data_IF_061456635848
#
_entry.id   IF_061456635848
#
_cell.length_a   1.000
_cell.length_b   1.000
_cell.length_c   1.000
_cell.angle_alpha   90.00
_cell.angle_beta   90.00
_cell.angle_gamma   90.00
#
_symmetry.space_group_name_H-M   'P 1'
#
loop_
_entity.id
_entity.type
_entity.pdbx_description
1 polymer ?
#
# COMPACT_ATOMS: atom_id res chain seq x y z
N UNK A 1 17.75 -51.24 49.41
CA UNK A 1 18.64 -50.07 49.01
C UNK A 1 17.63 -49.27 47.97
N UNK A 2 16.73 -49.93 47.46
CA UNK A 2 15.79 -49.25 46.23
C UNK A 2 14.44 -47.62 46.88
N UNK A 3 14.56 -47.96 47.88
CA UNK A 3 13.75 -46.69 48.50
C UNK A 3 14.81 -45.14 48.73
N UNK A 4 15.51 -45.72 49.52
CA UNK A 4 16.76 -44.76 49.78
C UNK A 4 17.21 -43.94 48.77
N UNK A 5 17.05 -44.68 47.23
CA UNK A 5 17.67 -44.18 45.87
C UNK A 5 16.61 -43.30 45.23
N UNK A 6 15.15 -43.77 45.36
CA UNK A 6 14.21 -43.46 44.81
C UNK A 6 14.09 -42.18 45.66
N UNK A 7 14.11 -41.70 47.21
CA UNK A 7 13.80 -40.49 47.80
C UNK A 7 15.01 -39.88 47.51
N UNK A 8 16.18 -39.71 47.57
CA UNK A 8 17.07 -39.25 46.88
C UNK A 8 17.02 -38.67 45.26
N UNK A 9 16.89 -39.42 44.65
CA UNK A 9 16.36 -39.04 43.40
C UNK A 9 15.07 -37.93 43.16
N UNK A 10 14.13 -38.41 44.17
CA UNK A 10 13.43 -37.24 43.99
C UNK A 10 13.19 -36.18 44.85
N UNK A 11 14.05 -35.76 45.80
CA UNK A 11 14.59 -34.93 46.29
C UNK A 11 15.74 -34.37 45.60
N UNK A 12 16.50 -34.95 44.85
CA UNK A 12 17.57 -34.41 44.03
C UNK A 12 16.47 -33.53 42.96
N UNK A 13 15.92 -34.19 42.18
CA UNK A 13 15.00 -33.13 40.93
C UNK A 13 14.01 -32.44 41.76
N UNK A 14 13.31 -32.39 42.95
CA UNK A 14 12.53 -30.98 43.15
C UNK A 14 13.65 -30.17 43.62
N UNK A 15 14.63 -30.35 44.40
CA UNK A 15 15.70 -29.26 44.23
C UNK A 15 16.53 -28.44 43.41
N UNK A 16 16.77 -29.72 42.10
CA UNK A 16 17.10 -29.15 40.94
C UNK A 16 16.09 -27.99 40.20
N UNK A 17 14.58 -28.76 40.26
CA UNK A 17 13.82 -27.52 39.90
C UNK A 17 13.78 -26.36 40.67
N UNK A 18 14.42 -26.11 41.71
CA UNK A 18 14.20 -24.73 42.05
C UNK A 18 15.25 -23.89 42.02
N UNK A 19 16.26 -24.09 41.63
CA UNK A 19 17.21 -23.39 41.09
C UNK A 19 17.22 -22.60 39.89
N UNK A 20 17.14 -21.12 40.00
CA UNK A 20 17.01 -19.95 39.25
C UNK A 20 17.97 -20.64 38.07
N UNK A 21 16.87 -20.62 36.65
CA UNK A 21 17.93 -20.95 35.51
C UNK A 21 17.88 -19.59 34.72
N UNK A 22 18.61 -19.90 33.20
CA UNK A 22 18.99 -18.92 32.94
C UNK A 22 18.45 -18.81 31.29
N UNK A 23 17.30 -18.27 30.67
CA UNK A 23 16.86 -19.10 29.48
C UNK A 23 16.62 -17.83 28.57
N UNK A 24 17.52 -18.00 27.09
CA UNK A 24 17.99 -17.42 26.18
C UNK A 24 17.95 -17.56 24.80
N UNK A 25 17.64 -17.18 24.04
CA UNK A 25 18.12 -17.44 21.96
C UNK A 25 19.36 -17.03 21.86
N UNK A 26 19.57 -18.01 20.92
CA UNK A 26 21.05 -17.21 20.35
C UNK A 26 20.32 -15.96 18.98
N UNK A 27 21.19 -15.35 18.35
CA UNK A 27 20.70 -14.91 17.30
C UNK A 27 20.42 -15.60 16.11
N UNK A 28 18.85 -15.04 15.66
CA UNK A 28 18.01 -15.68 14.82
C UNK A 28 18.60 -15.28 13.60
N UNK A 29 18.63 -15.86 12.78
CA UNK A 29 19.07 -15.98 11.08
C UNK A 29 18.07 -15.84 10.46
N UNK A 30 17.54 -15.46 8.97
CA UNK A 30 16.60 -14.80 8.50
C UNK A 30 15.69 -15.87 7.89
N UNK A 31 16.48 -17.43 8.06
CA UNK A 31 15.41 -18.39 8.05
C UNK A 31 14.54 -18.95 9.46
N UNK A 32 14.98 -19.07 10.17
CA UNK A 32 14.56 -19.18 11.30
C UNK A 32 12.79 -18.27 12.30
N UNK A 33 12.23 -18.49 11.86
CA UNK A 33 11.00 -17.45 12.35
C UNK A 33 10.57 -17.70 13.88
N UNK A 34 10.76 -19.05 14.32
CA UNK A 34 10.35 -19.14 15.56
C UNK A 34 11.66 -20.57 16.74
N UNK A 35 11.81 -20.60 17.82
CA UNK A 35 12.77 -21.58 18.24
C UNK A 35 11.92 -21.75 19.80
N UNK A 36 12.73 -22.83 19.93
CA UNK A 36 12.50 -23.07 21.37
C UNK A 36 13.42 -22.17 22.38
N UNK A 37 13.28 -21.74 23.73
CA UNK A 37 14.32 -20.99 24.18
C UNK A 37 15.42 -22.00 25.00
N UNK A 38 17.23 -22.14 25.34
CA UNK A 38 17.65 -23.00 25.61
C UNK A 38 17.75 -22.20 26.86
N UNK A 39 18.18 -23.65 28.19
CA UNK A 39 18.77 -23.33 29.17
C UNK A 39 20.50 -23.13 29.35
N UNK A 40 20.42 -22.41 29.60
CA UNK A 40 22.09 -21.65 29.50
C UNK A 40 22.79 -23.44 30.50
N UNK A 41 23.53 -23.83 29.83
CA UNK A 41 24.34 -25.13 30.85
C UNK A 41 25.54 -24.60 30.54
N UNK A 42 26.25 -24.20 32.22
CA UNK A 42 27.47 -23.93 32.50
C UNK A 42 28.07 -25.37 33.00
N UNK A 43 29.49 -25.80 32.86
CA UNK A 43 30.23 -26.72 33.56
C UNK A 43 30.26 -26.55 35.01
N UNK A 44 29.57 -25.58 35.57
CA UNK A 44 29.77 -25.24 36.84
C UNK A 44 28.00 -25.42 37.25
N UNK A 45 26.69 -25.68 36.62
CA UNK A 45 25.96 -25.59 36.93
C UNK A 45 25.97 -27.12 37.47
N UNK A 46 24.90 -27.14 38.90
CA UNK A 46 24.82 -28.51 39.62
C UNK A 46 23.18 -28.62 39.13
N UNK A 47 22.62 -28.35 38.21
CA UNK A 47 21.33 -28.64 37.40
C UNK A 47 21.41 -29.00 36.41
N UNK A 48 21.72 -30.34 36.24
CA UNK A 48 22.17 -31.33 35.14
C UNK A 48 20.64 -31.97 34.98
N UNK A 49 19.58 -32.33 36.08
CA UNK A 49 18.55 -33.06 35.99
C UNK A 49 17.19 -32.51 36.50
N UNK A 50 17.33 -30.72 35.97
CA UNK A 50 16.15 -30.19 36.35
C UNK A 50 15.65 -30.89 34.48
N UNK A 51 14.09 -30.68 34.94
CA UNK A 51 12.79 -30.82 33.66
C UNK A 51 12.82 -29.75 32.44
N UNK A 52 13.29 -30.15 31.65
CA UNK A 52 13.38 -28.94 30.72
C UNK A 52 12.25 -28.15 30.56
N UNK A 53 10.77 -28.76 30.69
CA UNK A 53 9.76 -28.24 30.60
C UNK A 53 9.23 -27.60 32.09
N UNK A 54 9.75 -27.29 33.12
CA UNK A 54 10.12 -26.16 34.01
C UNK A 54 10.66 -25.38 34.23
N UNK A 55 9.61 -23.71 34.56
CA UNK A 55 10.83 -22.25 34.46
C UNK A 55 10.40 -22.28 36.23
N UNK A 56 11.97 -22.50 36.75
CA UNK A 56 11.65 -22.23 38.55
C UNK A 56 11.54 -20.69 38.49
N UNK A 57 10.81 -19.99 39.62
CA UNK A 57 10.43 -18.97 39.87
C UNK A 57 11.62 -18.39 40.06
N UNK A 58 11.87 -16.96 40.07
CA UNK A 58 12.93 -16.02 40.04
C UNK A 58 14.06 -16.57 38.48
N UNK A 59 13.80 -17.33 37.60
CA UNK A 59 14.68 -17.66 36.71
C UNK A 59 14.56 -16.61 35.91
N UNK A 60 15.83 -15.83 34.68
CA UNK A 60 16.44 -15.07 34.05
C UNK A 60 15.77 -15.31 32.48
N UNK A 61 15.12 -14.54 31.72
CA UNK A 61 15.15 -14.89 30.84
C UNK A 61 15.23 -13.19 29.68
N UNK A 62 16.14 -13.79 28.72
CA UNK A 62 17.08 -12.55 28.09
C UNK A 62 16.25 -12.84 26.84
N UNK A 63 15.96 -11.35 26.25
CA UNK A 63 15.46 -11.21 25.07
C UNK A 63 16.62 -10.44 24.48
N UNK A 64 16.70 -10.57 22.99
CA UNK A 64 18.11 -9.75 22.32
C UNK A 64 17.08 -9.01 21.19
N UNK A 65 17.90 -8.16 20.62
CA UNK A 65 17.01 -7.23 19.39
C UNK A 65 16.44 -7.94 18.64
N UNK A 66 15.07 -7.78 18.06
CA UNK A 66 14.53 -8.19 17.32
C UNK A 66 14.31 -9.78 17.67
N UNK A 67 14.04 -9.89 18.83
CA UNK A 67 13.50 -11.17 19.07
C UNK A 67 12.14 -10.84 20.39
N UNK A 68 11.23 -11.76 20.05
CA UNK A 68 9.93 -11.80 20.99
C UNK A 68 10.61 -12.98 22.24
N UNK A 69 10.15 -13.04 22.97
CA UNK A 69 10.69 -14.02 24.03
C UNK A 69 9.03 -14.40 24.57
N UNK A 70 8.26 -15.81 24.68
CA UNK A 70 6.75 -15.81 24.96
C UNK A 70 6.73 -17.64 25.99
N UNK A 71 6.16 -17.39 27.04
CA UNK A 71 6.19 -18.16 27.43
C UNK A 71 4.85 -18.78 27.57
N UNK A 72 4.74 -20.33 27.28
CA UNK A 72 3.61 -21.18 26.98
C UNK A 72 3.61 -22.00 28.41
N UNK A 73 2.42 -22.00 29.10
CA UNK A 73 1.93 -22.70 30.27
C UNK A 73 0.94 -23.94 29.62
N UNK A 74 1.38 -25.65 29.72
CA UNK A 74 0.12 -26.41 29.73
C UNK A 74 -0.13 -25.92 27.87
N UNK A 75 0.32 -25.65 27.09
CA UNK A 75 -0.10 -25.10 25.64
C UNK A 75 -1.21 -23.60 25.71
N UNK A 76 -1.02 -23.00 26.86
CA UNK A 76 -1.61 -21.49 26.86
C UNK A 76 -0.26 -20.98 26.75
N UNK A 77 -0.73 -19.31 26.06
CA UNK A 77 0.29 -18.25 26.55
C UNK A 77 0.50 -17.60 27.29
N UNK A 78 0.98 -17.51 28.41
CA UNK A 78 1.11 -16.79 29.94
C UNK A 78 1.31 -15.42 30.02
N UNK A 79 2.62 -15.76 29.38
CA UNK A 79 3.64 -14.37 28.96
C UNK A 79 4.42 -13.80 27.79
N UNK A 80 4.59 -12.69 27.83
CA UNK A 80 5.68 -12.39 26.08
C UNK A 80 5.85 -11.41 26.38
N UNK A 81 7.34 -11.26 26.40
CA UNK A 81 8.43 -10.10 26.34
C UNK A 81 8.89 -9.33 24.72
N UNK A 82 8.49 -8.38 24.12
CA UNK A 82 9.47 -8.53 22.72
C UNK A 82 10.59 -7.37 22.60
N UNK A 83 10.26 -6.37 24.58
CA UNK A 83 11.71 -5.76 24.81
C UNK A 83 13.05 -6.06 25.17
N UNK A 84 14.33 -6.16 24.28
CA UNK A 84 15.48 -6.62 24.75
C UNK A 84 15.66 -5.92 26.24
N UNK A 85 16.42 -7.05 26.52
CA UNK A 85 16.57 -6.90 28.01
C UNK A 85 16.68 -8.37 28.87
N UNK A 86 16.82 -8.09 30.19
CA UNK A 86 17.00 -9.37 31.04
C UNK A 86 15.87 -9.48 32.00
N UNK A 87 14.65 -10.40 31.98
CA UNK A 87 13.91 -10.47 32.42
C UNK A 87 13.83 -11.90 33.75
N UNK A 88 13.07 -11.33 35.44
CA UNK A 88 13.35 -12.23 36.38
C UNK A 88 11.62 -12.85 35.97
N UNK A 89 11.28 -14.65 36.04
CA UNK A 89 9.81 -15.06 36.06
C UNK A 89 9.86 -15.17 37.41
N UNK A 90 8.50 -14.49 37.49
CA UNK A 90 7.91 -13.86 38.48
C UNK A 90 6.30 -15.14 38.49
N UNK A 91 5.67 -15.91 39.16
CA UNK A 91 4.83 -16.74 38.91
C UNK A 91 3.89 -15.71 39.89
N UNK A 92 4.36 -14.83 40.97
CA UNK A 92 3.07 -14.41 41.62
C UNK A 92 2.80 -12.77 41.10
N UNK A 93 3.73 -12.65 40.17
CA UNK A 93 3.57 -10.88 39.47
C UNK A 93 2.29 -11.14 38.51
N UNK A 94 1.23 -10.15 38.09
CA UNK A 94 0.44 -10.71 37.25
C UNK A 94 1.63 -10.03 35.80
N UNK A 95 1.02 -10.80 34.48
CA UNK A 95 1.84 -10.97 33.49
C UNK A 95 2.46 -9.57 33.33
N UNK A 96 3.50 -9.56 32.84
CA UNK A 96 4.05 -8.53 32.24
C UNK A 96 3.74 -8.06 30.98
N UNK A 97 2.73 -7.86 30.76
CA UNK A 97 1.65 -7.42 29.39
C UNK A 97 2.44 -6.04 29.28
N UNK A 98 3.78 -5.72 28.11
CA UNK A 98 3.90 -5.04 27.23
C UNK A 98 4.64 -3.55 27.31
N UNK A 99 5.82 -3.15 27.32
CA UNK A 99 6.03 -2.07 26.58
C UNK A 99 6.55 -2.05 25.30
N UNK A 100 6.06 -1.00 24.17
CA UNK A 100 6.92 -1.58 22.53
C UNK A 100 5.81 -1.49 21.53
N UNK A 101 5.60 -1.16 20.30
CA UNK A 101 5.04 -1.35 19.21
C UNK A 101 4.15 -2.27 18.95
N UNK A 102 3.94 -3.67 19.61
CA UNK A 102 3.07 -4.39 19.33
C UNK A 102 2.35 -4.87 20.55
N UNK A 103 2.22 -3.81 21.63
CA UNK A 103 1.21 -3.77 22.66
C UNK A 103 -0.27 -3.56 22.31
N UNK A 104 -0.86 -2.75 21.31
CA UNK A 104 -1.86 -2.42 20.85
C UNK A 104 -3.00 -3.42 20.40
N UNK A 105 -2.27 -4.22 19.07
CA UNK A 105 -2.73 -5.45 18.45
C UNK A 105 -3.04 -7.07 19.30
N UNK A 106 -2.11 -6.72 20.17
CA UNK A 106 -1.61 -8.35 21.01
C UNK A 106 -2.81 -7.89 22.62
N UNK A 107 -2.69 -7.03 23.02
CA UNK A 107 -3.47 -6.91 24.11
C UNK A 107 -5.43 -7.42 24.20
N UNK A 108 -5.70 -6.94 23.05
CA UNK A 108 -7.14 -7.98 22.81
C UNK A 108 -7.36 -9.31 22.36
N UNK A 109 -5.92 -10.05 21.53
CA UNK A 109 -6.18 -10.97 21.70
C UNK A 109 -5.78 -11.78 22.79
N UNK A 110 -4.95 -11.00 23.37
CA UNK A 110 -4.15 -11.73 24.87
C UNK A 110 -5.81 -11.92 25.97
N UNK A 111 -6.51 -11.09 26.28
CA UNK A 111 -7.76 -11.19 26.99
C UNK A 111 -8.93 -11.83 26.58
N UNK A 112 -8.81 -12.49 25.00
CA UNK A 112 -9.78 -13.08 24.43
C UNK A 112 -9.43 -14.88 25.02
N UNK A 113 -8.26 -15.29 25.20
CA UNK A 113 -7.25 -16.26 25.42
C UNK A 113 -7.33 -16.92 27.07
N UNK A 114 -7.11 -15.60 27.66
CA UNK A 114 -7.50 -16.04 28.87
C UNK A 114 -8.93 -16.34 29.73
N UNK A 115 -9.76 -15.69 28.93
CA UNK A 115 -11.27 -16.59 29.09
C UNK A 115 -12.03 -17.62 29.08
N UNK A 116 -11.13 -18.68 28.52
CA UNK A 116 -11.78 -19.68 28.06
C UNK A 116 -11.85 -20.84 28.56
N UNK A 117 -10.40 -20.89 29.39
CA UNK A 117 -10.54 -22.15 30.63
C UNK A 117 -10.31 -22.15 31.77
N UNK A 118 -11.03 -22.72 32.82
CA UNK A 118 -10.22 -22.96 34.39
C UNK A 118 -10.00 -24.56 34.37
N UNK A 119 -9.24 -24.89 34.27
CA UNK A 119 -8.75 -26.33 34.73
C UNK A 119 -8.42 -26.25 36.26
N UNK A 120 -8.95 -27.51 37.63
CA UNK A 120 -8.40 -27.67 38.07
C UNK A 120 -7.43 -29.07 38.58
N UNK A 121 -6.25 -28.80 39.19
CA UNK A 121 -5.57 -30.08 39.64
C UNK A 121 -4.02 -29.64 39.11
N UNK A 122 -3.32 -29.96 40.22
CA UNK A 122 -2.10 -29.77 40.82
C UNK A 122 -1.17 -30.83 39.86
N UNK A 123 -1.38 -30.70 38.32
CA UNK A 123 -0.24 -31.44 37.64
C UNK A 123 0.87 -30.78 37.62
N UNK A 124 1.73 -31.47 36.85
CA UNK A 124 3.33 -30.74 36.59
C UNK A 124 3.14 -30.01 35.88
N UNK A 125 3.17 -28.60 35.70
CA UNK A 125 3.26 -27.79 34.85
C UNK A 125 4.04 -27.66 33.45
N UNK A 126 3.22 -27.72 32.65
CA UNK A 126 4.31 -27.83 31.30
C UNK A 126 4.55 -26.55 30.93
N UNK A 127 5.28 -26.20 31.23
CA UNK A 127 5.73 -24.42 30.60
C UNK A 127 7.16 -24.34 29.62
N UNK A 128 7.06 -24.00 28.69
CA UNK A 128 7.53 -23.76 27.64
C UNK A 128 8.14 -21.99 27.07
N UNK A 129 9.26 -21.98 26.86
CA UNK A 129 10.00 -20.55 26.23
C UNK A 129 9.76 -20.78 24.65
N UNK A 130 9.40 -20.05 23.99
CA UNK A 130 9.39 -19.73 22.60
C UNK A 130 10.18 -18.51 22.20
N UNK A 131 10.87 -17.88 21.33
CA UNK A 131 11.27 -17.28 20.93
C UNK A 131 11.12 -16.96 19.40
N UNK A 132 10.35 -15.78 18.89
CA UNK A 132 10.30 -15.15 17.60
C UNK A 132 11.36 -14.37 17.05
N UNK A 133 10.96 -14.30 15.83
CA UNK A 133 11.87 -13.48 15.05
C UNK A 133 11.24 -12.10 14.75
N UNK A 134 11.04 -11.07 14.95
CA UNK A 134 10.24 -9.80 14.88
C UNK A 134 11.08 -8.95 13.90
N UNK A 135 12.57 -9.32 13.86
CA UNK A 135 13.42 -8.86 12.43
C UNK A 135 12.27 -8.48 10.86
N UNK A 136 12.78 -7.65 10.32
CA UNK A 136 11.99 -7.87 8.61
C UNK A 136 12.76 -9.06 7.92
N UNK A 137 12.26 -9.67 7.72
CA UNK A 137 12.25 -11.30 7.11
C UNK A 137 12.28 -10.73 5.31
N UNK A 138 13.77 -10.61 4.84
CA UNK A 138 13.87 -9.98 3.54
C UNK A 138 14.54 -11.32 2.59
N UNK A 139 14.36 -11.07 1.13
CA UNK A 139 14.59 -11.42 0.41
C UNK A 139 13.91 -12.94 -0.05
N UNK A 140 12.87 -12.44 0.05
CA UNK A 140 11.60 -13.76 -0.17
C UNK A 140 11.39 -13.34 -2.17
N UNK A 141 12.15 -14.10 -3.08
CA UNK A 141 11.13 -13.78 -4.25
C UNK A 141 9.67 -14.52 -4.68
N UNK A 142 9.48 -13.23 -5.62
CA UNK A 142 8.45 -13.86 -6.27
C UNK A 142 8.48 -13.58 -7.28
N UNK A 143 7.45 -14.49 -8.45
CA UNK A 143 7.39 -14.35 -9.71
C UNK A 143 5.95 -14.80 -10.55
N UNK A 144 5.17 -14.23 -10.88
CA UNK A 144 3.85 -14.59 -11.44
C UNK A 144 4.13 -15.61 -12.72
N UNK A 145 3.85 -16.62 -12.51
CA UNK A 145 4.22 -18.00 -13.58
C UNK A 145 3.17 -17.62 -14.39
N UNK A 146 1.81 -17.36 -14.87
CA UNK A 146 0.79 -17.07 -15.51
C UNK A 146 0.62 -15.42 -15.49
N UNK A 147 0.25 -15.21 -16.36
CA UNK A 147 -0.10 -13.13 -16.71
C UNK A 147 -1.28 -12.79 -15.45
N UNK A 148 -1.33 -11.72 -15.16
CA UNK A 148 -2.00 -11.53 -13.87
C UNK A 148 -2.79 -10.31 -14.59
N UNK A 149 -4.19 -9.96 -14.92
CA UNK A 149 -4.70 -8.88 -15.27
C UNK A 149 -4.48 -7.62 -14.39
N UNK A 150 -4.15 -6.84 -15.52
CA UNK A 150 -4.05 -5.06 -15.12
C UNK A 150 -4.55 -4.37 -15.81
N UNK A 151 -5.78 -3.64 -15.34
CA UNK A 151 -6.47 -2.33 -16.24
C UNK A 151 -5.94 -1.08 -16.53
N UNK A 152 -5.49 -0.86 -17.22
CA UNK A 152 -4.90 0.42 -18.16
C UNK A 152 -6.26 1.06 -18.20
N UNK A 153 -6.08 2.37 -17.58
CA UNK A 153 -6.82 3.35 -17.83
C UNK A 153 -6.45 5.04 -17.97
N UNK A 154 -6.57 5.58 -19.41
CA UNK A 154 -5.89 6.53 -19.79
C UNK A 154 -7.24 7.54 -19.98
N UNK A 155 -7.65 8.33 -19.08
CA UNK A 155 -8.89 9.13 -20.23
C UNK A 155 -8.64 10.43 -21.19
N UNK A 156 -7.35 10.39 -21.04
CA UNK A 156 -6.80 11.72 -22.10
C UNK A 156 -6.90 11.38 -23.53
N UNK A 157 -6.50 9.33 -23.55
CA UNK A 157 -6.59 8.85 -24.56
C UNK A 157 -7.74 7.99 -24.95
N UNK A 158 -8.78 8.48 -23.88
CA UNK A 158 -9.92 7.09 -23.77
C UNK A 158 -9.64 5.81 -24.00
N UNK A 159 -8.43 5.46 -23.58
CA UNK A 159 -8.32 4.17 -23.54
C UNK A 159 -8.45 3.45 -22.13
N UNK A 160 -9.58 2.34 -22.06
CA UNK A 160 -9.72 1.40 -21.11
C UNK A 160 -9.95 -0.08 -21.21
N UNK A 161 -8.51 -0.43 -21.36
CA UNK A 161 -8.42 -1.79 -21.22
C UNK A 161 -7.53 -2.68 -20.41
N UNK A 162 -8.11 -4.08 -20.30
CA UNK A 162 -7.51 -4.66 -19.57
C UNK A 162 -6.21 -5.77 -20.42
N UNK A 163 -4.82 -5.62 -19.86
CA UNK A 163 -3.60 -6.19 -20.65
C UNK A 163 -3.30 -7.09 -19.24
N UNK A 164 -2.47 -8.36 -20.03
CA UNK A 164 -2.05 -9.37 -19.27
C UNK A 164 -0.24 -9.38 -19.13
N UNK A 165 0.11 -8.69 -17.70
CA UNK A 165 1.26 -8.66 -16.87
C UNK A 165 1.96 -9.51 -16.94
N UNK A 166 2.99 -9.79 -16.74
CA UNK A 166 3.88 -10.56 -15.90
C UNK A 166 4.95 -9.80 -15.13
N UNK A 167 5.11 -10.05 -13.55
CA UNK A 167 6.33 -9.22 -12.84
C UNK A 167 7.14 -10.28 -11.83
N UNK A 168 7.95 -10.01 -11.38
CA UNK A 168 9.21 -10.46 -10.51
C UNK A 168 9.27 -9.27 -9.77
N UNK A 169 10.01 -10.06 -8.60
CA UNK A 169 10.62 -9.37 -7.43
C UNK A 169 10.95 -10.01 -6.04
N UNK A 170 10.81 -9.39 -5.48
CA UNK A 170 11.39 -9.63 -3.93
C UNK A 170 10.14 -8.86 -3.13
N UNK A 171 9.92 -9.46 -1.69
CA UNK A 171 9.34 -8.86 -0.77
C UNK A 171 9.50 -9.52 0.35
N UNK A 172 10.00 -8.58 1.88
CA UNK A 172 9.89 -8.91 3.02
C UNK A 172 8.78 -8.75 3.72
N UNK A 173 8.72 -9.38 4.82
CA UNK A 173 7.01 -9.45 5.55
C UNK A 173 8.28 -9.83 7.16
N UNK A 174 6.95 -9.32 8.25
CA UNK A 174 7.98 -9.46 9.16
C UNK A 174 6.96 -10.25 10.17
N UNK A 175 6.95 -10.94 11.41
CA UNK A 175 6.10 -11.40 12.89
C UNK A 175 5.49 -10.29 13.14
N UNK A 176 4.24 -9.41 13.18
CA UNK A 176 3.82 -8.30 14.21
C UNK A 176 3.08 -9.14 15.30
N UNK A 177 2.19 -9.66 15.08
CA UNK A 177 1.89 -10.41 16.22
C UNK A 177 2.40 -12.11 16.38
N UNK A 178 3.31 -12.54 17.04
CA UNK A 178 3.33 -13.69 17.77
C UNK A 178 2.84 -14.57 18.66
N UNK A 179 1.47 -14.21 18.92
CA UNK A 179 0.78 -14.82 19.36
C UNK A 179 -0.28 -15.49 18.53
N UNK A 180 -0.54 -15.01 17.76
CA UNK A 180 -1.53 -15.32 16.34
C UNK A 180 -0.54 -16.50 15.38
N UNK A 181 1.04 -15.97 15.26
CA UNK A 181 1.85 -17.01 15.22
C UNK A 181 2.27 -18.28 15.67
N UNK A 182 2.03 -17.96 16.30
CA UNK A 182 2.44 -19.44 17.49
C UNK A 182 1.05 -20.44 17.49
N UNK A 183 -0.08 -19.81 17.33
CA UNK A 183 -1.47 -20.25 17.77
C UNK A 183 -2.32 -21.02 16.08
N UNK A 184 -2.00 -20.25 15.53
CA UNK A 184 -2.20 -20.41 14.20
C UNK A 184 -1.28 -20.86 12.70
N UNK A 185 -0.04 -21.28 13.59
CA UNK A 185 1.30 -21.39 12.53
C UNK A 185 1.66 -22.38 13.18
N UNK A 186 2.85 -21.76 14.05
CA UNK A 186 3.85 -22.88 14.31
C UNK A 186 3.13 -24.06 15.69
N UNK A 187 2.60 -23.50 16.26
CA UNK A 187 2.23 -24.44 17.83
C UNK A 187 3.63 -24.69 18.66
N UNK A 188 3.25 -25.74 19.56
CA UNK A 188 4.69 -26.39 19.92
C UNK A 188 5.85 -26.40 19.03
N UNK A 189 6.45 -25.84 18.96
CA UNK A 189 8.18 -26.39 17.70
C UNK A 189 9.10 -27.05 18.67
N UNK A 190 9.62 -28.17 18.26
CA UNK A 190 10.71 -28.79 19.26
C UNK A 190 12.14 -28.19 18.81
N UNK A 191 12.57 -27.59 17.61
CA UNK A 191 13.68 -27.46 17.62
C UNK A 191 13.47 -25.95 16.71
N UNK A 192 12.88 -25.64 15.67
CA UNK A 192 12.53 -24.34 15.16
C UNK A 192 11.74 -24.59 14.03
N UNK A 193 10.44 -23.30 13.60
CA UNK A 193 9.92 -22.99 12.91
C UNK A 193 10.94 -21.96 11.63
N UNK A 194 10.81 -22.98 10.36
CA UNK A 194 11.21 -22.09 9.49
C UNK A 194 11.14 -21.41 8.45
N UNK A 195 11.32 -20.49 8.01
CA UNK A 195 10.76 -20.11 6.36
C UNK A 195 10.06 -20.81 5.40
N UNK A 196 10.96 -22.05 5.25
CA UNK A 196 10.23 -22.80 4.17
C UNK A 196 9.18 -23.20 4.67
N UNK A 197 9.00 -23.88 5.53
CA UNK A 197 7.75 -24.23 6.01
C UNK A 197 6.43 -23.76 5.54
N UNK A 198 6.70 -22.34 5.26
CA UNK A 198 5.22 -21.59 4.87
C UNK A 198 5.68 -20.53 3.97
N UNK A 199 6.66 -20.67 3.49
CA UNK A 199 7.13 -19.71 2.24
C UNK A 199 6.14 -20.42 0.61
N UNK A 200 6.04 -21.18 0.43
CA UNK A 200 5.14 -21.99 -0.30
C UNK A 200 3.31 -21.34 -0.10
N UNK A 201 2.46 -21.57 1.03
CA UNK A 201 1.75 -20.72 1.10
C UNK A 201 1.49 -19.49 1.25
N UNK A 202 2.97 -18.63 1.65
CA UNK A 202 2.53 -17.08 1.73
C UNK A 202 2.95 -16.83 0.25
N UNK A 203 3.52 -17.58 -0.79
CA UNK A 203 3.61 -16.91 -1.96
C UNK A 203 2.07 -17.53 -3.21
N UNK A 204 1.72 -18.43 -2.81
CA UNK A 204 0.64 -18.44 -3.27
C UNK A 204 -0.67 -17.77 -3.14
N UNK A 205 -1.09 -17.25 -1.78
CA UNK A 205 -1.58 -16.20 -1.62
C UNK A 205 -1.05 -14.62 -2.17
N UNK A 206 -0.06 -14.40 -1.89
CA UNK A 206 0.45 -13.29 -2.52
C UNK A 206 0.24 -13.15 -4.05
N UNK A 207 0.66 -14.69 -4.70
CA UNK A 207 -0.06 -14.51 -6.16
C UNK A 207 -1.61 -14.07 -6.01
N UNK A 208 -2.17 -14.82 -5.33
CA UNK A 208 -4.00 -14.15 -5.30
C UNK A 208 -4.52 -13.09 -5.05
N UNK A 209 -3.36 -12.55 -4.21
CA UNK A 209 -3.52 -11.25 -3.38
C UNK A 209 -2.92 -9.91 -4.78
N UNK A 210 -1.98 -10.11 -5.73
CA UNK A 210 -1.84 -9.54 -6.85
C UNK A 210 -2.66 -8.84 -7.86
N UNK A 211 -3.74 -9.86 -8.39
CA UNK A 211 -4.63 -9.13 -8.58
C UNK A 211 -5.28 -8.52 -8.59
N UNK A 212 -6.18 -8.15 -7.08
CA UNK A 212 -7.03 -7.10 -6.72
C UNK A 212 -6.12 -5.79 -6.05
N UNK A 213 -4.50 -6.62 -6.16
CA UNK A 213 -3.81 -5.30 -5.39
C UNK A 213 -3.49 -4.48 -6.51
N UNK A 214 -3.25 -4.32 -7.63
CA UNK A 214 -3.28 -4.14 -9.38
C UNK A 214 -4.46 -3.08 -9.43
N UNK A 215 -5.52 -3.96 -9.30
CA UNK A 215 -6.81 -3.25 -9.49
C UNK A 215 -7.18 -2.18 -8.75
N UNK A 216 -6.68 -2.07 -7.49
CA UNK A 216 -6.68 -0.89 -6.81
C UNK A 216 -5.32 0.13 -6.93
N UNK A 217 -4.22 -0.37 -7.70
CA UNK A 217 -3.21 0.28 -8.22
C UNK A 217 -3.81 1.52 -9.75
N UNK A 218 -4.37 0.13 -10.45
CA UNK A 218 -5.44 1.07 -11.23
C UNK A 218 -5.91 2.14 -11.48
N UNK A 219 -6.80 1.90 -9.83
CA UNK A 219 -8.06 2.79 -10.29
C UNK A 219 -7.14 4.36 -9.31
N UNK A 220 -6.26 3.70 -9.01
CA UNK A 220 -5.64 5.73 -8.68
C UNK A 220 -4.87 6.27 -9.77
N UNK A 221 -4.82 5.29 -11.11
CA UNK A 221 -4.55 5.99 -12.72
C UNK A 221 -2.82 5.73 -12.37
N UNK A 222 -2.40 4.74 -12.13
CA UNK A 222 -0.75 4.83 -12.02
C UNK A 222 -0.77 3.68 -13.14
N UNK A 223 0.44 3.47 -13.99
CA UNK A 223 0.44 2.44 -15.25
C UNK A 223 1.21 1.73 -14.64
N UNK A 224 1.18 0.67 -15.75
CA UNK A 224 1.80 -0.91 -15.38
C UNK A 224 3.34 -0.19 -15.01
N UNK A 225 3.67 -0.34 -16.01
CA UNK A 225 5.17 0.49 -16.57
C UNK A 225 5.71 1.41 -15.34
N UNK A 226 4.97 1.86 -14.46
CA UNK A 226 5.55 2.76 -13.57
C UNK A 226 5.41 2.13 -12.07
N UNK A 227 5.03 1.23 -11.75
CA UNK A 227 4.78 0.33 -11.00
C UNK A 227 5.94 -0.62 -9.58
N UNK A 228 7.34 -0.42 -10.74
CA UNK A 228 8.66 -0.31 -9.88
C UNK A 228 9.19 1.20 -9.34
N UNK A 229 8.23 1.72 -9.38
CA UNK A 229 8.53 3.16 -8.65
C UNK A 229 7.07 3.54 -7.46
N UNK A 230 5.56 2.95 -7.57
CA UNK A 230 5.24 2.34 -6.57
C UNK A 230 5.08 1.60 -6.01
N UNK A 231 6.32 1.16 -4.86
CA UNK A 231 6.31 0.02 -4.34
C UNK A 231 5.55 0.11 -2.96
N UNK A 232 5.25 1.55 -1.95
CA UNK A 232 4.94 1.33 -0.84
C UNK A 232 3.55 1.58 -0.94
N UNK A 233 2.87 1.68 -1.82
CA UNK A 233 1.25 1.81 -2.52
C UNK A 233 0.75 0.86 -3.05
N UNK A 234 2.08 -0.12 -3.35
CA UNK A 234 1.58 -2.07 -3.72
C UNK A 234 2.02 -2.60 -2.48
N UNK A 235 2.41 -1.82 -1.22
CA UNK A 235 2.82 -3.09 -0.38
C UNK A 235 1.28 -2.70 0.74
N UNK A 236 0.90 -1.48 0.71
CA UNK A 236 0.21 -0.78 1.62
C UNK A 236 -1.54 -1.89 0.44
N UNK A 237 -1.68 -1.63 -0.73
CA UNK A 237 -2.60 -2.37 -1.19
C UNK A 237 -2.54 -3.93 -0.77
N UNK A 238 -1.59 -4.89 -0.87
CA UNK A 238 -1.30 -6.02 -0.72
C UNK A 238 -2.14 -6.65 0.87
N UNK A 239 -1.21 -5.62 1.64
CA UNK A 239 -1.27 -5.44 3.24
C UNK A 239 -2.99 -5.66 3.56
N UNK A 240 -3.50 -4.28 2.82
CA UNK A 240 -5.22 -4.51 2.08
C UNK A 240 -5.61 -6.01 2.33
N UNK A 241 -5.58 -6.52 1.08
CA UNK A 241 -6.35 -7.51 0.42
C UNK A 241 -5.94 -8.76 1.73
N UNK A 242 -4.72 -8.90 1.76
CA UNK A 242 -3.77 -10.23 2.67
C UNK A 242 -4.74 -9.93 4.34
N UNK A 243 -5.48 -8.63 4.36
CA UNK A 243 -4.90 -8.77 6.25
C UNK A 243 -5.88 -9.90 7.03
N UNK A 244 -6.64 -9.71 6.22
CA UNK A 244 -7.30 -11.08 7.33
C UNK A 244 -7.27 -12.75 7.71
N UNK A 245 -6.31 -12.75 6.21
CA UNK A 245 -4.84 -14.21 6.63
C UNK A 245 -3.98 -14.05 7.13
N UNK A 246 -3.28 -12.45 6.46
CA UNK A 246 -1.62 -12.73 7.08
C UNK A 246 -2.01 -11.77 8.21
N UNK A 247 -2.19 -10.90 8.37
CA UNK A 247 -2.33 -9.87 10.10
C UNK A 247 -3.05 -10.95 10.96
N UNK A 248 -4.50 -11.02 10.60
CA UNK A 248 -5.59 -11.35 11.59
C UNK A 248 -5.42 -12.56 11.96
N UNK A 249 -5.20 -13.46 10.98
CA UNK A 249 -5.13 -14.85 10.94
C UNK A 249 -3.69 -15.22 11.59
N UNK A 250 -2.15 -14.70 11.13
CA UNK A 250 -1.14 -15.27 11.07
C UNK A 250 -0.47 -14.64 12.04
N UNK A 251 -0.89 -12.84 11.54
CA UNK A 251 0.01 -12.07 12.58
C UNK A 251 1.15 -11.49 11.75
N UNK A 252 1.45 -11.83 10.16
CA UNK A 252 2.09 -11.37 9.92
C UNK A 252 1.81 -10.32 8.72
N UNK A 253 2.91 -9.04 7.94
CA UNK A 253 2.66 -7.98 7.46
C UNK A 253 3.84 -8.37 6.65
N UNK A 254 3.60 -7.32 5.14
CA UNK A 254 4.16 -7.01 4.81
C UNK A 254 5.10 -5.72 4.72
N UNK A 255 6.28 -5.58 4.68
CA UNK A 255 7.13 -4.92 5.19
C UNK A 255 7.57 -3.68 3.81
N UNK A 256 7.43 -4.34 2.77
CA UNK A 256 8.29 -3.66 1.40
C UNK A 256 7.96 -5.08 0.64
N UNK A 257 7.41 -4.48 -0.48
CA UNK A 257 7.43 -5.57 -1.95
C UNK A 257 7.82 -4.66 -3.47
N UNK A 258 8.93 -5.28 -3.46
CA UNK A 258 9.82 -4.24 -4.99
C UNK A 258 9.26 -4.96 -6.31
N UNK A 259 8.74 -4.53 -6.81
CA UNK A 259 9.02 -4.81 -8.55
C UNK A 259 10.26 -5.11 -9.33
N UNK A 260 11.16 -6.01 -9.55
CA UNK A 260 12.15 -5.77 -10.28
C UNK A 260 11.98 -5.77 -11.63
N UNK A 261 11.21 -6.16 -12.38
CA UNK A 261 10.64 -6.12 -13.50
C UNK A 261 8.68 -6.37 -14.08
N UNK A 262 8.46 -5.69 -14.83
CA UNK A 262 7.08 -5.82 -15.10
C UNK A 262 6.64 -5.51 -16.89
N UNK A 263 6.71 -6.78 -17.24
CA UNK A 263 6.04 -6.74 -18.82
C UNK A 263 4.74 -6.96 -19.16
N UNK A 264 3.96 -6.81 -20.46
CA UNK A 264 3.27 -6.99 -20.91
C UNK A 264 3.20 -8.20 -21.70
N UNK A 265 2.13 -8.71 -22.19
CA UNK A 265 2.44 -9.63 -23.09
C UNK A 265 2.89 -8.36 -24.74
N UNK A 266 3.81 -9.29 -25.51
CA UNK A 266 3.81 -8.53 -26.83
C UNK A 266 2.64 -7.87 -27.79
N UNK A 267 1.71 -8.82 -27.42
CA UNK A 267 0.60 -8.33 -28.58
C UNK A 267 -0.48 -6.99 -27.77
N UNK A 268 -0.46 -7.19 -26.16
CA UNK A 268 -0.68 -6.22 -25.46
C UNK A 268 0.03 -4.44 -25.72
N UNK A 269 1.37 -5.02 -25.23
CA UNK A 269 2.25 -3.80 -25.73
C UNK A 269 2.00 -3.25 -27.48
N UNK A 270 1.85 -4.29 -27.93
CA UNK A 270 1.75 -3.35 -29.10
C UNK A 270 0.21 -2.45 -29.54
N UNK A 271 -0.87 -3.29 -29.08
CA UNK A 271 -2.20 -2.62 -28.70
C UNK A 271 -2.08 -1.48 -28.25
N UNK A 272 -1.66 -1.39 -27.17
CA UNK A 272 -1.16 0.13 -26.15
C UNK A 272 -0.89 1.35 -27.30
N UNK A 273 0.84 1.19 -27.57
CA UNK A 273 1.42 1.56 -28.55
C UNK A 273 0.58 2.59 -29.97
N UNK A 274 -0.38 0.96 -30.47
CA UNK A 274 -1.18 1.84 -31.37
C UNK A 274 -2.72 2.56 -31.29
N UNK A 275 -2.92 1.98 -29.70
CA UNK A 275 -4.10 3.08 -29.32
C UNK A 275 -3.22 4.56 -28.59
N UNK A 276 -2.17 4.41 -28.31
CA UNK A 276 -1.41 5.37 -27.90
C UNK A 276 -1.30 6.35 -29.28
N UNK A 277 -1.11 5.79 -29.96
CA UNK A 277 -0.69 6.49 -31.59
C UNK A 277 -1.74 7.03 -32.05
N UNK A 278 -3.13 6.09 -32.17
CA UNK A 278 -4.10 6.79 -32.33
C UNK A 278 -4.79 7.78 -31.99
N UNK A 279 -4.66 7.71 -30.74
CA UNK A 279 -5.06 9.03 -29.45
C UNK A 279 -4.60 10.24 -29.73
N UNK A 280 -3.36 10.08 -30.31
CA UNK A 280 -2.36 11.25 -30.66
C UNK A 280 -2.82 12.19 -31.89
N UNK A 281 -3.32 11.16 -32.79
CA UNK A 281 -3.99 11.17 -33.97
C UNK A 281 -5.27 12.23 -33.72
N UNK A 282 -5.93 11.55 -32.71
CA UNK A 282 -7.59 12.45 -32.45
C UNK A 282 -7.13 14.40 -32.26
N UNK A 283 -5.88 14.57 -32.25
CA UNK A 283 -5.85 15.99 -32.64
C UNK A 283 -5.60 16.54 -33.74
N UNK A 284 -6.49 17.17 -33.94
CA UNK A 284 -6.61 17.46 -35.74
C UNK A 284 -5.18 17.60 -36.81
N UNK A 285 -4.39 18.66 -35.45
CA UNK A 285 -2.95 19.45 -35.76
C UNK A 285 -1.94 18.60 -35.71
N UNK A 286 -2.05 17.54 -34.88
CA UNK A 286 -1.45 16.71 -35.21
C UNK A 286 -1.36 15.46 -36.50
N UNK A 287 -2.84 15.33 -36.54
CA UNK A 287 -3.19 14.37 -37.44
C UNK A 287 -2.70 14.72 -38.99
N UNK A 288 -3.18 16.43 -39.10
CA UNK A 288 -2.70 17.20 -40.36
C UNK A 288 -0.67 16.63 -40.76
N UNK A 289 -0.40 17.51 -39.38
CA UNK A 289 1.20 16.93 -39.71
C UNK A 289 1.98 15.83 -39.83
N UNK A 290 1.39 14.96 -39.22
CA UNK A 290 1.38 13.26 -39.54
C UNK A 290 1.34 13.22 -41.32
N UNK A 291 0.13 13.84 -41.62
CA UNK A 291 -0.46 13.07 -43.20
C UNK A 291 0.61 13.92 -43.49
N UNK A 292 1.09 15.39 -43.65
CA UNK A 292 2.02 15.74 -44.67
C UNK A 292 3.44 15.00 -44.45
N UNK A 293 3.90 14.81 -43.23
CA UNK A 293 5.15 13.48 -42.73
C UNK A 293 4.81 12.71 -44.04
N UNK A 294 3.95 11.94 -43.78
CA UNK A 294 3.48 10.60 -44.96
C UNK A 294 3.38 10.97 -46.02
N UNK A 295 2.92 11.88 -46.92
CA UNK A 295 2.88 12.27 -47.74
C UNK A 295 4.63 12.66 -48.73
N UNK A 296 5.11 13.23 -47.92
CA UNK A 296 6.39 13.58 -47.75
C UNK A 296 7.90 12.46 -48.17
N UNK A 297 7.71 11.62 -47.03
CA UNK A 297 8.23 10.24 -47.25
C UNK A 297 7.56 9.54 -48.43
N UNK A 298 5.94 9.19 -48.69
CA UNK A 298 5.79 8.33 -49.99
C UNK A 298 6.42 9.87 -51.44
N UNK A 299 6.82 10.63 -51.20
CA UNK A 299 7.40 11.39 -52.67
C UNK A 299 8.82 11.39 -52.55
N UNK A 300 9.55 10.84 -51.35
CA UNK A 300 11.28 10.85 -51.18
C UNK A 300 11.59 9.31 -51.68
N UNK A 301 10.21 8.24 -51.43
CA UNK A 301 10.78 6.72 -51.81
C UNK A 301 10.57 7.08 -53.21
N UNK A 302 8.91 7.72 -53.60
CA UNK A 302 8.80 7.55 -55.05
C UNK A 302 9.61 8.52 -56.43
N UNK A 303 10.67 9.06 -55.49
CA UNK A 303 11.40 9.78 -55.96
C UNK A 303 12.95 8.93 -56.24
N UNK A 304 13.11 7.97 -54.89
CA UNK A 304 14.21 7.09 -55.32
C UNK A 304 13.85 5.67 -56.21
N UNK A 305 12.80 6.03 -56.78
CA UNK A 305 12.27 4.28 -57.39
C UNK A 305 12.72 4.73 -58.51
N UNK A 306 13.86 4.65 -59.66
CA UNK A 306 13.62 4.45 -61.05
C UNK A 306 13.31 4.05 -62.02
N UNK A 307 12.42 3.47 -61.53
CA UNK A 307 10.98 2.55 -63.00
C UNK A 307 10.02 3.52 -63.02
N UNK A 308 9.19 4.36 -61.69
CA UNK A 308 8.21 5.14 -62.39
C UNK A 308 8.67 6.33 -62.07
N UNK A 309 8.48 6.80 -63.38
CA UNK A 309 8.52 7.90 -63.74
C UNK A 309 7.81 9.53 -62.69
N UNK A 310 8.44 10.80 -62.43
CA UNK A 310 7.74 11.72 -61.42
C UNK A 310 6.81 12.01 -61.88
N UNK A 311 6.17 12.14 -63.10
CA UNK A 311 4.85 12.38 -63.02
C UNK A 311 3.82 11.05 -62.98
N UNK A 312 3.90 10.40 -62.91
CA UNK A 312 3.23 9.28 -61.84
C UNK A 312 2.71 9.49 -60.72
N UNK A 313 3.84 9.28 -60.08
CA UNK A 313 3.36 10.04 -58.57
C UNK A 313 2.67 11.32 -58.13
N UNK A 314 2.92 12.15 -59.30
CA UNK A 314 2.24 13.76 -59.03
C UNK A 314 0.63 13.42 -59.29
N UNK A 315 0.75 12.35 -60.24
CA UNK A 315 -0.91 11.89 -60.68
C UNK A 315 -1.99 11.20 -59.48
N UNK A 316 -0.97 10.06 -59.35
CA UNK A 316 -1.72 9.92 -58.01
C UNK A 316 -2.08 10.36 -56.45
N UNK A 317 -1.12 11.26 -56.49
CA UNK A 317 -1.42 12.60 -55.70
C UNK A 317 -2.93 13.68 -55.95
N UNK A 318 -2.51 14.05 -56.93
CA UNK A 318 -4.01 14.87 -57.05
C UNK A 318 -4.99 13.85 -57.08
N UNK A 319 -5.38 12.49 -57.80
CA UNK A 319 -6.54 11.86 -57.93
C UNK A 319 -6.77 11.27 -56.49
N UNK A 320 -5.87 11.02 -55.13
CA UNK A 320 -5.81 11.07 -54.10
C UNK A 320 -6.88 12.36 -53.12
N UNK A 321 -6.37 13.42 -53.66
CA UNK A 321 -6.83 14.98 -53.49
C UNK A 321 -8.70 14.75 -53.90
N UNK A 322 -8.10 14.98 -54.63
CA UNK A 322 -9.63 14.65 -55.56
C UNK A 322 -10.49 14.35 -55.19
N UNK A 323 -10.34 12.55 -54.55
CA UNK A 323 -11.23 11.98 -53.89
C UNK A 323 -12.43 11.85 -53.00
N UNK A 324 -11.60 12.44 -52.78
CA UNK A 324 -12.59 13.23 -51.14
C UNK A 324 -11.91 13.42 -49.83
N UNK A 325 -10.29 13.08 -49.87
CA UNK A 325 -9.65 12.90 -48.36
C UNK A 325 -9.41 13.60 -48.11
N UNK A 326 -9.58 13.70 -46.43
CA UNK A 326 -9.26 14.90 -45.85
C UNK A 326 -8.41 15.51 -46.06
N UNK A 327 -7.97 16.80 -46.45
CA UNK A 327 -6.79 17.59 -46.32
C UNK A 327 -6.20 18.48 -45.38
N UNK A 328 -4.74 18.23 -45.55
CA UNK A 328 -4.00 18.64 -44.31
C UNK A 328 -4.46 20.01 -44.17
N UNK A 329 -4.90 21.02 -44.87
CA UNK A 329 -5.47 22.26 -44.46
C UNK A 329 -6.86 22.03 -43.63
N UNK A 330 -7.59 21.33 -44.10
CA UNK A 330 -9.11 21.01 -43.18
C UNK A 330 -9.07 20.89 -41.87
N UNK A 331 -7.97 20.27 -42.03
CA UNK A 331 -7.21 19.57 -40.05
C UNK A 331 -7.20 20.10 -39.49
N UNK A 332 -6.08 21.20 -40.64
CA UNK A 332 -5.44 22.46 -39.48
C UNK A 332 -6.17 23.80 -39.07
N UNK A 333 -7.36 23.93 -39.64
CA UNK A 333 -8.39 24.43 -39.54
C UNK A 333 -9.37 24.54 -38.72
N UNK A 334 -9.92 22.51 -38.35
CA UNK A 334 -10.16 21.95 -37.49
C UNK A 334 -9.40 22.12 -35.72
N UNK A 335 -8.50 21.71 -35.98
CA UNK A 335 -7.24 22.09 -35.03
C UNK A 335 -7.38 23.33 -34.09
N UNK A 336 -6.91 24.77 -35.00
CA UNK A 336 -7.23 25.93 -34.76
C UNK A 336 -8.74 26.16 -34.24
N UNK A 337 -9.94 25.89 -34.47
CA UNK A 337 -11.14 25.99 -34.01
C UNK A 337 -11.68 25.46 -33.11
N UNK A 338 -10.82 24.09 -32.34
CA UNK A 338 -10.74 23.35 -31.43
C UNK A 338 -9.90 23.80 -30.27
N UNK A 339 -8.72 24.33 -30.44
CA UNK A 339 -8.02 25.43 -29.30
C UNK A 339 -8.59 26.53 -28.96
N UNK A 340 -9.33 27.57 -30.19
CA UNK A 340 -9.88 28.55 -30.27
C UNK A 340 -10.95 28.07 -29.11
N UNK A 341 -11.65 26.70 -29.17
CA UNK A 341 -13.27 26.63 -28.17
C UNK A 341 -12.47 26.07 -27.23
N UNK A 342 -11.73 25.65 -26.74
CA UNK A 342 -10.58 25.37 -25.60
C UNK A 342 -10.26 26.44 -24.87
N UNK A 343 -9.72 27.47 -25.04
CA UNK A 343 -9.84 29.20 -24.32
C UNK A 343 -10.63 29.11 -23.77
N UNK A 344 -10.69 29.53 -22.49
CA UNK A 344 -11.97 30.32 -21.93
C UNK A 344 -12.19 31.44 -22.88
N UNK A 345 -13.50 31.01 -23.20
CA UNK A 345 -13.78 32.49 -24.40
C UNK A 345 -13.50 33.98 -22.90
N UNK A 346 -12.47 35.12 -23.39
CA UNK A 346 -12.08 36.10 -22.72
C UNK A 346 -13.76 36.70 -22.39
N UNK A 347 -13.68 36.83 -21.07
CA UNK A 347 -14.65 37.14 -20.61
C UNK A 347 -15.32 38.15 -21.03
N UNK A 348 -16.51 38.59 -21.35
CA UNK A 348 -16.90 39.55 -22.49
C UNK A 348 -16.32 40.97 -21.42
N UNK A 349 -15.91 41.53 -22.21
CA UNK A 349 -15.09 42.92 -21.86
C UNK A 349 -16.63 43.62 -21.04
N UNK A 350 -16.53 43.75 -19.94
CA UNK A 350 -17.86 44.19 -19.01
C UNK A 350 -18.06 45.67 -20.19
N UNK A 351 -18.96 46.17 -20.99
CA UNK A 351 -19.56 47.36 -21.46
C UNK A 351 -19.21 48.56 -20.18
N UNK A 352 -18.41 49.56 -19.74
CA UNK A 352 -19.05 50.62 -18.82
C UNK A 352 -20.13 50.37 -18.18
N UNK A 353 -20.25 49.25 -17.22
CA UNK A 353 -21.86 49.91 -17.22
C UNK A 353 -22.44 50.90 -16.54
N UNK A 354 -22.85 51.82 -17.43
CA UNK A 354 -23.51 53.19 -17.12
C UNK A 354 -24.33 53.36 -15.73
N UNK A 355 -24.06 54.07 -15.10
CA UNK A 355 -24.69 54.53 -13.66
C UNK A 355 -26.11 55.09 -14.17
N UNK A 356 -26.85 54.88 -12.94
CA UNK A 356 -28.45 55.54 -13.40
C UNK A 356 -28.35 56.45 -12.45
N UNK A 357 -28.78 57.73 -12.55
CA UNK A 357 -28.95 58.90 -11.98
C UNK A 357 -30.42 58.97 -11.21
N UNK A 358 -30.67 59.81 -10.01
CA UNK A 358 -31.58 60.18 -9.13
C UNK A 358 -33.00 60.57 -10.32
N UNK A 359 -32.33 61.67 -11.78
CA UNK A 359 -33.60 62.07 -12.75
C UNK A 359 -33.77 60.89 -13.14
N UNK A 360 -33.47 59.75 -13.48
CA UNK A 360 -33.62 58.73 -14.54
C UNK A 360 -32.74 58.36 -15.42
N UNK A 361 -32.22 59.09 -15.69
CA UNK A 361 -31.12 58.91 -16.71
C UNK A 361 -30.22 58.08 -16.58
N UNK A 362 -29.93 56.98 -17.46
CA UNK A 362 -29.42 55.31 -17.76
C UNK A 362 -27.92 55.91 -18.22
N UNK A 363 -27.13 55.04 -18.62
CA UNK A 363 -26.05 54.67 -19.34
C UNK A 363 -24.90 55.94 -18.92
N UNK A 364 -24.94 56.90 -17.74
CA UNK A 364 -23.98 57.82 -17.54
C UNK A 364 -22.69 57.22 -17.09
N UNK A 365 -21.06 57.23 -18.02
CA UNK A 365 -20.39 56.57 -17.96
C UNK A 365 -19.38 58.15 -16.82
N UNK A 366 -19.90 58.85 -16.68
CA UNK A 366 -18.93 60.01 -16.37
C UNK A 366 -19.23 60.06 -14.83
N UNK A 367 -18.18 60.80 -14.03
CA UNK A 367 -18.32 61.34 -12.90
C UNK A 367 -19.50 62.05 -12.59
N UNK A 368 -20.23 62.54 -13.51
CA UNK A 368 -21.59 63.61 -13.35
C UNK A 368 -22.78 63.22 -14.23
N UNK A 369 -24.18 63.35 -13.84
CA UNK A 369 -25.25 62.78 -14.62
C UNK A 369 -25.23 63.81 -16.22
N UNK A 370 -25.31 63.15 -17.06
CA UNK A 370 -25.37 64.02 -18.26
C UNK A 370 -26.48 64.97 -18.33
N UNK A 371 -28.17 64.58 -17.90
CA UNK A 371 -28.85 65.25 -17.99
C UNK A 371 -28.97 66.43 -17.38
N UNK A 372 -28.62 66.06 -15.79
CA UNK A 372 -29.11 67.08 -14.97
C UNK A 372 -27.73 67.52 -13.88
N UNK A 373 -26.38 67.18 -14.19
CA UNK A 373 -24.90 67.43 -14.04
C UNK A 373 -24.99 66.71 -12.36
N UNK A 374 -25.67 65.66 -11.88
CA UNK A 374 -25.47 65.70 -10.09
C UNK A 374 -24.52 64.68 -10.10
N UNK A 375 -23.75 64.35 -9.21
CA UNK A 375 -22.66 63.72 -9.21
C UNK A 375 -22.99 62.26 -8.78
N UNK A 376 -22.31 61.68 -8.76
CA UNK A 376 -22.37 59.94 -9.43
C UNK A 376 -22.60 59.15 -7.67
N UNK A 377 -23.47 58.52 -7.40
CA UNK A 377 -23.77 58.37 -6.12
C UNK A 377 -22.51 57.08 -5.53
N UNK A 378 -22.28 57.36 -4.26
CA UNK A 378 -20.82 56.70 -3.97
C UNK A 378 -21.48 55.63 -3.15
N UNK A 379 -20.22 54.24 -3.68
CA UNK A 379 -20.59 53.11 -3.74
C UNK A 379 -21.41 52.88 -1.85
N UNK A 380 -21.99 51.59 -2.07
CA UNK A 380 -22.18 51.70 -0.60
C UNK A 380 -21.20 50.57 0.04
N UNK A 381 -21.29 50.96 1.22
CA UNK A 381 -20.30 49.61 2.07
C UNK A 381 -20.81 48.89 1.30
N UNK A 382 -19.74 47.45 1.27
CA UNK A 382 -19.63 46.32 0.98
C UNK A 382 -20.08 45.64 2.68
N UNK A 383 -21.55 44.90 2.46
CA UNK A 383 -21.37 44.29 3.40
C UNK A 383 -20.56 43.35 4.05
N UNK A 384 -20.22 43.57 5.12
CA UNK A 384 -19.09 42.31 5.79
C UNK A 384 -19.53 40.78 5.36
N UNK A 385 -19.02 40.32 4.73
CA UNK A 385 -19.26 38.61 4.65
C UNK A 385 -18.59 37.94 6.21
N UNK A 386 -19.44 37.29 6.24
CA UNK A 386 -18.95 36.06 7.39
C UNK A 386 -19.03 34.82 7.49
N UNK A 387 -18.42 33.60 7.89
CA UNK A 387 -18.62 32.62 7.36
C UNK A 387 -18.74 31.64 8.63
N UNK A 388 -20.00 30.93 8.62
CA UNK A 388 -20.40 30.03 9.60
C UNK A 388 -19.88 28.94 9.82
N UNK A 389 -19.99 28.23 10.92
CA UNK A 389 -19.48 27.05 11.15
C UNK A 389 -20.00 26.04 10.22
N UNK A 390 -20.81 25.98 10.20
CA UNK A 390 -21.16 25.03 8.62
C UNK A 390 -20.14 25.51 7.57
N UNK A 391 -19.19 26.17 7.24
CA UNK A 391 -18.08 26.55 6.32
C UNK A 391 -18.97 27.44 5.05
N UNK A 392 -20.27 28.12 5.32
CA UNK A 392 -20.62 28.70 4.35
C UNK A 392 -20.69 29.94 4.65
N UNK A 393 -20.33 30.73 3.54
CA UNK A 393 -20.07 32.47 3.39
C UNK A 393 -21.08 33.05 3.28
N UNK A 394 -21.54 33.93 4.16
CA UNK A 394 -22.43 34.76 4.15
C UNK A 394 -22.73 36.12 4.11
N UNK A 395 -23.70 36.87 3.83
CA UNK A 395 -23.83 38.46 3.65
C UNK A 395 -24.93 38.97 4.43
N UNK A 396 -25.37 38.16 5.14
CA UNK A 396 -26.94 38.52 6.28
C UNK A 396 -26.50 38.13 7.35
N UNK A 397 -27.77 38.32 8.24
CA UNK A 397 -27.56 38.52 9.40
C UNK A 397 -28.19 36.96 10.27
N UNK A 398 -27.96 35.31 8.92
CA UNK A 398 -28.25 34.38 9.29
C UNK A 398 -27.75 33.35 8.27
N UNK A 399 -27.08 32.78 8.44
CA UNK A 399 -26.59 31.35 7.66
C UNK A 399 -27.51 30.74 7.17
N UNK A 400 -27.47 30.75 5.43
CA UNK A 400 -28.88 30.64 3.78
C UNK A 400 -28.80 28.79 4.08
N UNK A 401 -27.57 28.46 4.65
CA UNK A 401 -27.23 26.95 4.54
C UNK A 401 -28.23 26.09 6.11
N UNK A 402 -27.88 26.40 7.00
CA UNK A 402 -27.95 26.40 8.38
C UNK A 402 -28.66 27.14 9.57
N UNK A 403 -29.24 28.53 8.95
CA UNK A 403 -30.49 29.24 9.46
C UNK A 403 -29.72 29.76 11.14
N UNK A 404 -28.14 29.48 11.06
CA UNK A 404 -27.12 30.19 12.48
C UNK A 404 -27.44 31.30 12.56
N UNK A 405 -27.29 32.62 13.43
CA UNK A 405 -26.85 33.93 13.57
C UNK A 405 -25.90 33.97 13.10
N UNK A 406 -25.02 34.92 12.67
CA UNK A 406 -23.65 35.65 13.36
C UNK A 406 -23.33 35.77 14.59
#
# INVERSE_FOLDING_TARGET
MGLIRAAMGAAGGVMADQWKEYFYCEAMPADLLATRGWKRQSGRSANTKGNDNIISNGSIVAVADGQCAMIVEQGKVVDMCAEPGEYTYDTGSAPTLFSGDLSESIGAVFQNIGKRFTFGGEAPMDQRIYYFNTKELVGNKYGTPSPVPFRVVDQRAGIDIDIAIRCFGEYSYRITNPILFYTNVCGNVEEGYTRDEIDGQLKSELMTALQPAFAKISDMGIRYSALPGHTMELAEALNDVLSVKWGKLRGIEIVSFGVSSVKASEEDEQMLKEMQRNAAFMDPTRAAAHLVGAQASAMQTAAGNQGAGPAMAFMGMNMAGAAGGMNAQNLYQMGAQQQAAAQPAPAPASAPAGWTCSCGQTGNTGKFCANCGNPKPAPAPAAASWVCSCGTSNTGKFCCNCGSPT
#
